data_IF_541302829349
#
_entry.id   IF_541302829349
#
_cell.length_a   1.000
_cell.length_b   1.000
_cell.length_c   1.000
_cell.angle_alpha   90.00
_cell.angle_beta   90.00
_cell.angle_gamma   90.00
#
_symmetry.space_group_name_H-M   'P 1'
#
loop_
_entity.id
_entity.type
_entity.pdbx_description
1 polymer ?
#
# COMPACT_ATOMS: atom_id res chain seq x y z
N UNK A 1 -6.66 26.11 -7.79
CA UNK A 1 -5.61 24.81 -7.36
C UNK A 1 -5.86 24.29 -6.15
N UNK A 2 -6.21 24.48 -4.88
CA UNK A 2 -6.52 24.49 -3.91
C UNK A 2 -7.45 22.94 -4.03
N UNK A 3 -8.85 23.52 -4.35
CA UNK A 3 -9.93 22.79 -4.31
C UNK A 3 -9.67 20.91 -5.25
N UNK A 4 -9.14 21.17 -6.34
CA UNK A 4 -8.63 20.15 -7.47
C UNK A 4 -7.65 19.11 -6.50
N UNK A 5 -6.72 19.62 -5.83
CA UNK A 5 -5.91 18.99 -4.95
C UNK A 5 -7.05 18.27 -3.94
N UNK A 6 -7.73 18.52 -2.99
CA UNK A 6 -8.53 18.32 -1.70
C UNK A 6 -9.41 17.08 -3.04
N UNK A 7 -9.98 17.74 -3.87
CA UNK A 7 -10.74 16.72 -4.32
C UNK A 7 -10.00 15.31 -4.91
N UNK A 8 -9.02 15.53 -5.75
CA UNK A 8 -7.71 14.16 -5.90
C UNK A 8 -7.87 13.91 -4.68
N UNK A 9 -7.22 14.40 -3.51
CA UNK A 9 -7.17 13.62 -1.71
C UNK A 9 -8.29 13.08 -1.71
N UNK A 10 -9.27 13.06 -2.00
CA UNK A 10 -10.82 12.28 -1.50
C UNK A 10 -10.91 11.32 -2.41
N UNK A 11 -10.37 11.36 -3.47
CA UNK A 11 -10.51 10.38 -4.11
C UNK A 11 -9.54 8.88 -3.92
N UNK A 12 -8.29 9.69 -3.63
CA UNK A 12 -7.25 8.67 -3.12
C UNK A 12 -7.68 8.08 -1.51
N UNK A 13 -8.12 8.47 -0.79
CA UNK A 13 -8.52 8.34 0.40
C UNK A 13 -9.39 6.89 0.19
N UNK A 14 -10.62 7.33 -0.78
CA UNK A 14 -10.94 5.84 -1.74
C UNK A 14 -10.13 4.69 -2.00
N UNK A 15 -8.92 5.03 -2.57
CA UNK A 15 -8.64 3.83 -2.77
C UNK A 15 -7.51 3.24 -1.66
N UNK A 16 -7.67 3.93 -0.84
CA UNK A 16 -7.13 3.38 0.26
C UNK A 16 -8.31 2.89 1.74
N UNK A 17 -9.21 3.65 1.67
CA UNK A 17 -10.48 2.36 1.98
C UNK A 17 -10.35 0.50 1.51
N UNK A 18 -10.61 0.94 0.04
CA UNK A 18 -10.55 0.02 -0.87
C UNK A 18 -9.31 -1.16 -0.49
N UNK A 19 -8.10 -0.51 -0.14
CA UNK A 19 -7.16 -1.29 0.14
C UNK A 19 -6.96 -1.93 1.67
N UNK A 20 -8.00 -2.07 2.08
CA UNK A 20 -8.20 -2.31 3.39
C UNK A 20 -8.59 -3.90 3.41
N UNK A 21 -9.20 -4.35 2.44
CA UNK A 21 -9.35 -5.76 2.20
C UNK A 21 -7.53 -6.83 2.42
N UNK A 22 -6.63 -5.84 1.42
CA UNK A 22 -5.40 -6.13 1.21
C UNK A 22 -4.54 -6.66 2.21
N UNK A 23 -4.57 -5.15 2.92
CA UNK A 23 -4.02 -5.34 4.48
C UNK A 23 -4.50 -6.44 5.30
N UNK A 24 -5.75 -6.88 5.29
CA UNK A 24 -6.70 -7.89 5.85
C UNK A 24 -5.62 -8.88 5.80
N UNK A 25 -5.97 -9.34 4.33
CA UNK A 25 -4.79 -10.49 3.09
C UNK A 25 -3.84 -10.80 3.77
N UNK A 26 -2.91 -9.86 3.66
CA UNK A 26 -1.46 -10.29 4.34
C UNK A 26 -1.19 -10.53 5.33
N UNK A 27 -2.51 -9.87 6.26
CA UNK A 27 -2.24 -10.16 7.88
C UNK A 27 -2.70 -11.65 8.04
N UNK A 28 -3.59 -12.06 7.79
CA UNK A 28 -4.19 -13.08 7.57
C UNK A 28 -3.13 -14.32 7.00
N UNK A 29 -2.78 -14.03 6.35
CA UNK A 29 -2.00 -15.13 5.55
C UNK A 29 -0.29 -15.17 6.66
N UNK A 30 -0.03 -14.63 6.94
CA UNK A 30 0.84 -13.95 7.99
C UNK A 30 0.97 -14.80 9.31
N UNK A 31 -0.29 -14.94 9.81
CA UNK A 31 -0.74 -15.69 11.08
C UNK A 31 -0.73 -17.11 10.43
N UNK A 32 -1.73 -17.34 9.66
CA UNK A 32 -2.33 -18.51 9.24
C UNK A 32 -0.70 -19.39 8.66
N UNK A 33 0.33 -18.77 8.08
CA UNK A 33 1.48 -19.57 7.86
C UNK A 33 2.64 -19.46 8.46
N UNK A 34 2.47 -18.75 9.98
CA UNK A 34 3.17 -18.95 11.47
C UNK A 34 4.72 -18.15 10.73
N UNK A 35 4.14 -16.74 10.19
CA UNK A 35 5.67 -16.01 9.83
C UNK A 35 6.22 -16.32 8.57
N UNK A 36 6.00 -17.31 7.18
CA UNK A 36 6.34 -17.27 6.45
C UNK A 36 5.63 -16.70 5.51
N UNK A 37 6.10 -15.84 4.20
CA UNK A 37 6.31 -15.23 3.25
C UNK A 37 5.90 -15.89 1.65
N UNK A 38 6.65 -17.25 2.01
CA UNK A 38 6.80 -18.13 0.55
C UNK A 38 5.23 -18.19 0.05
N UNK A 39 4.47 -18.59 0.81
CA UNK A 39 2.77 -18.17 0.81
C UNK A 39 1.95 -17.27 0.33
N UNK A 40 2.64 -15.82 0.31
CA UNK A 40 2.05 -14.68 -0.26
C UNK A 40 2.62 -14.52 -1.26
N UNK A 41 3.23 -15.85 -1.94
CA UNK A 41 3.93 -15.69 -3.74
C UNK A 41 2.88 -16.59 -4.57
N UNK A 42 2.06 -17.25 -3.90
CA UNK A 42 0.66 -18.12 -4.43
C UNK A 42 -0.23 -17.38 -4.63
N UNK A 43 -0.76 -16.17 -4.63
CA UNK A 43 -1.69 -15.15 -4.84
C UNK A 43 -1.37 -14.45 -5.40
N UNK A 44 -1.12 -13.86 -6.55
CA UNK A 44 -1.03 -12.39 -7.07
C UNK A 44 -2.55 -12.03 -6.97
N UNK A 45 -3.28 -11.65 -5.76
CA UNK A 45 -4.19 -11.08 -5.12
C UNK A 45 -4.64 -9.63 -6.12
N UNK A 46 -5.24 -9.70 -7.15
CA UNK A 46 -5.87 -8.58 -7.84
C UNK A 46 -7.12 -8.64 -6.26
N UNK A 47 -6.73 -7.78 -6.04
CA UNK A 47 -8.16 -7.51 -4.64
C UNK A 47 -9.86 -7.03 -5.50
N UNK A 48 -9.11 -6.46 -6.21
CA UNK A 48 -10.27 -5.22 -7.26
C UNK A 48 -9.82 -4.48 -8.68
N UNK A 49 -11.15 -5.49 -9.34
CA UNK A 49 -11.58 -4.79 -10.28
C UNK A 49 -11.50 -3.47 -11.10
N UNK A 50 -11.17 -2.70 -12.18
CA UNK A 50 -11.08 -1.37 -12.11
C UNK A 50 -12.85 -0.82 -11.34
N UNK A 51 -12.54 -0.18 -9.97
CA UNK A 51 -13.27 0.85 -9.66
C UNK A 51 -13.36 2.14 -9.95
N UNK A 52 -13.83 3.12 -9.91
CA UNK A 52 -13.93 4.72 -10.70
C UNK A 52 -12.99 5.26 -10.94
N UNK A 53 -12.09 5.17 -9.53
CA UNK A 53 -11.06 5.63 -9.32
C UNK A 53 -9.96 4.97 -8.70
N UNK A 54 -9.36 3.89 -8.79
CA UNK A 54 -8.77 2.77 -8.55
C UNK A 54 -8.61 1.48 -9.65
N UNK A 55 -7.55 1.80 -10.41
CA UNK A 55 -7.33 0.58 -11.81
C UNK A 55 -6.84 -0.50 -11.22
N UNK A 56 -6.03 -0.52 -10.23
CA UNK A 56 -6.00 -1.89 -9.63
C UNK A 56 -5.42 -2.01 -8.29
N UNK A 57 -4.85 -3.30 -7.26
CA UNK A 57 -4.46 -3.14 -5.77
C UNK A 57 -3.72 -4.47 -6.35
N UNK A 58 -2.42 -4.62 -5.84
CA UNK A 58 -1.63 -5.87 -6.04
C UNK A 58 -0.73 -5.47 -4.65
N UNK A 59 -0.77 -6.78 -4.40
CA UNK A 59 0.22 -7.50 -3.20
C UNK A 59 1.27 -8.13 -3.78
N UNK A 60 2.60 -7.44 -3.80
CA UNK A 60 3.95 -8.07 -4.21
C UNK A 60 4.21 -9.27 -3.19
N UNK A 61 4.80 -10.47 -4.06
CA UNK A 61 5.10 -11.77 -3.29
C UNK A 61 6.27 -11.60 -2.29
N UNK A 62 6.51 -12.37 -1.49
CA UNK A 62 7.51 -12.03 -0.26
C UNK A 62 7.76 -10.81 0.18
N UNK A 63 7.19 -10.20 0.07
CA UNK A 63 7.55 -8.55 1.08
C UNK A 63 5.71 -7.84 1.56
N UNK A 64 4.73 -8.88 0.78
CA UNK A 64 3.45 -8.15 1.26
C UNK A 64 3.30 -6.43 0.97
N UNK A 65 4.00 -6.12 0.87
CA UNK A 65 3.70 -4.50 -0.36
C UNK A 65 2.83 -4.32 -1.04
N UNK A 66 2.03 -3.67 -0.48
CA UNK A 66 0.55 -3.17 -1.70
C UNK A 66 0.82 -1.84 -2.19
N UNK A 67 0.21 -2.10 -3.45
CA UNK A 67 0.31 -1.25 -4.22
C UNK A 67 -1.08 -0.72 -5.25
N UNK A 68 -1.27 0.08 -4.43
CA UNK A 68 -2.89 1.39 -5.67
C UNK A 68 -2.16 1.75 -6.45
N UNK A 69 -2.64 1.56 -7.56
CA UNK A 69 -2.74 2.23 -8.78
C UNK A 69 -4.34 3.03 -9.39
N UNK A 70 -4.34 4.69 -9.13
CA UNK A 70 -5.23 5.08 -9.63
C UNK A 70 -5.58 5.50 -10.95
N UNK A 71 -6.69 5.72 -11.38
CA UNK A 71 -7.51 6.17 -12.42
C UNK A 71 -7.91 7.56 -12.88
N UNK A 72 -7.80 8.08 -11.50
CA UNK A 72 -8.54 9.77 -11.48
C UNK A 72 -7.12 10.10 -12.43
N UNK A 73 -7.81 11.13 -13.11
CA UNK A 73 -7.71 11.70 -14.41
C UNK A 73 -6.13 12.64 -13.98
N UNK A 74 -6.49 13.35 -12.85
CA UNK A 74 -4.89 14.13 -12.06
C UNK A 74 -4.04 13.16 -12.43
N UNK A 75 -3.66 12.03 -11.51
CA UNK A 75 -3.37 11.08 -11.18
C UNK A 75 -3.36 9.77 -11.71
N UNK A 76 -3.71 9.37 -12.62
CA UNK A 76 -3.63 8.22 -14.03
C UNK A 76 -2.62 7.56 -13.85
N UNK A 77 -2.45 6.34 -13.55
CA UNK A 77 -1.21 5.56 -13.20
C UNK A 77 -0.26 5.53 -12.36
N UNK A 78 -0.69 6.93 -11.29
CA UNK A 78 0.20 6.80 -10.36
C UNK A 78 -0.30 5.91 -9.16
N UNK A 79 0.80 5.61 -8.00
CA UNK A 79 0.72 4.84 -7.54
C UNK A 79 1.21 4.83 -5.93
N UNK A 80 0.26 4.61 -5.32
CA UNK A 80 0.61 5.14 -3.67
C UNK A 80 0.62 3.66 -3.18
N UNK A 81 1.69 3.36 -1.85
CA UNK A 81 2.15 2.15 -1.53
C UNK A 81 1.44 2.12 -0.27
N UNK A 82 1.46 1.08 0.44
CA UNK A 82 1.12 0.43 1.69
C UNK A 82 2.08 -0.74 2.21
N UNK A 83 3.06 -0.67 2.92
CA UNK A 83 4.21 -1.26 3.26
C UNK A 83 4.09 -1.63 4.33
N UNK A 84 3.99 -3.14 4.90
CA UNK A 84 3.78 -3.68 6.05
C UNK A 84 5.69 -3.70 6.92
N UNK A 85 5.49 -3.59 7.91
CA UNK A 85 6.67 -4.01 8.90
C UNK A 85 6.28 -4.66 9.82
N UNK A 86 7.44 -4.92 10.52
CA UNK A 86 7.26 -5.43 12.11
C UNK A 86 8.82 -5.08 12.89
N UNK A 87 7.94 -4.26 14.05
CA UNK A 87 8.91 -3.28 14.31
C UNK A 87 9.91 -2.29 13.80
N UNK A 88 8.97 -1.47 13.02
CA UNK A 88 9.88 -0.68 12.03
C UNK A 88 11.14 -1.20 11.49
N UNK A 89 10.91 -2.61 10.82
CA UNK A 89 11.92 -3.27 9.96
C UNK A 89 11.15 -3.99 9.10
N UNK A 90 11.75 -4.20 7.72
CA UNK A 90 11.50 -5.11 6.81
C UNK A 90 11.00 -6.18 7.08
N UNK A 91 9.58 -6.29 6.88
CA UNK A 91 8.46 -7.56 6.62
C UNK A 91 9.27 -8.82 5.61
N UNK A 92 9.59 -9.95 6.97
CA UNK A 92 10.41 -10.65 6.03
C UNK A 92 10.01 -12.15 7.11
N UNK A 93 10.35 -13.30 6.08
CA UNK A 93 10.32 -14.50 7.36
C UNK A 93 11.37 -14.60 8.63
N UNK A 94 10.56 -15.22 9.42
CA UNK A 94 11.35 -15.28 10.41
C UNK A 94 11.15 -13.92 11.20
N UNK A 95 10.66 -13.23 11.00
CA UNK A 95 10.26 -11.66 11.69
C UNK A 95 9.03 -12.02 13.09
N UNK A 96 9.30 -11.63 13.92
CA UNK A 96 8.40 -11.67 15.75
C UNK A 96 7.88 -10.13 15.29
N UNK A 97 6.51 -10.22 15.93
CA UNK A 97 6.15 -9.05 16.39
C UNK A 97 4.61 -9.08 15.76
N UNK A 98 3.99 -7.63 16.13
CA UNK A 98 3.02 -6.99 15.35
C UNK A 98 3.11 -6.57 13.93
N UNK A 99 2.13 -6.45 13.24
CA UNK A 99 2.30 -5.91 11.53
C UNK A 99 1.81 -4.39 12.20
N UNK A 100 3.13 -3.76 11.56
CA UNK A 100 2.63 -2.22 11.07
C UNK A 100 2.48 -1.48 9.69
N UNK A 101 2.18 -0.97 9.64
CA UNK A 101 1.64 -0.47 8.26
C UNK A 101 2.32 1.15 7.68
N UNK A 102 3.30 1.00 7.37
CA UNK A 102 3.33 2.83 6.92
C UNK A 102 2.78 2.61 4.92
N UNK A 103 2.29 4.02 4.91
CA UNK A 103 1.65 4.81 3.68
C UNK A 103 2.42 5.26 2.93
N UNK A 104 2.75 5.51 1.66
CA UNK A 104 4.23 5.50 1.09
C UNK A 104 3.77 6.61 -0.08
N UNK A 105 3.83 7.77 -0.60
CA UNK A 105 3.64 8.21 -1.08
C UNK A 105 5.48 8.28 -2.20
N UNK A 106 5.08 9.38 -3.16
CA UNK A 106 6.54 9.65 -3.57
C UNK A 106 7.28 10.37 -2.48
N UNK A 107 8.15 10.17 -2.35
CA UNK A 107 9.77 10.94 -1.25
C UNK A 107 9.10 11.05 -0.03
N UNK A 108 8.14 10.18 0.19
CA UNK A 108 7.96 9.86 1.72
C UNK A 108 9.32 9.31 2.83
N UNK A 109 9.42 10.20 3.90
CA UNK A 109 10.80 9.34 4.90
C UNK A 109 10.74 8.40 5.72
N UNK A 110 9.27 8.67 6.25
CA UNK A 110 8.71 7.44 7.14
C UNK A 110 9.76 6.02 6.89
N UNK A 111 10.39 5.34 8.09
CA UNK A 111 11.27 4.19 8.62
C UNK A 111 10.76 3.44 7.71
N UNK A 112 8.92 3.36 8.03
CA UNK A 112 8.13 1.82 7.46
C UNK A 112 7.73 2.58 5.80
N UNK A 113 8.56 3.34 5.41
CA UNK A 113 8.39 3.46 3.98
C UNK A 113 10.23 3.55 3.04
N UNK A 114 11.03 3.60 4.15
CA UNK A 114 12.53 3.46 3.98
C UNK A 114 13.13 1.79 4.05
N UNK A 115 12.15 1.00 4.86
CA UNK A 115 12.60 -0.48 5.41
C UNK A 115 12.45 -1.50 4.18
N UNK A 116 12.73 -1.20 2.77
CA UNK A 116 12.76 -1.93 1.96
C UNK A 116 11.76 -1.55 0.81
N UNK A 117 11.01 -1.01 1.07
CA UNK A 117 9.71 -0.38 0.47
C UNK A 117 9.87 0.50 -1.10
N UNK A 118 9.93 0.02 -2.47
CA UNK A 118 10.02 0.71 -3.73
C UNK A 118 8.70 2.20 -3.11
N UNK A 119 8.94 3.53 -3.08
CA UNK A 119 7.89 4.43 -2.61
C UNK A 119 6.82 4.20 -3.75
N UNK A 120 6.07 4.94 -3.41
CA UNK A 120 4.95 5.37 -4.38
C UNK A 120 5.35 6.16 -5.39
N UNK A 121 4.86 6.59 -6.71
CA UNK A 121 4.75 7.84 -7.81
C UNK A 121 3.58 8.88 -7.04
N UNK A 122 2.80 9.13 -6.85
CA UNK A 122 2.04 9.90 -6.08
C UNK A 122 2.43 11.26 -5.65
N UNK A 123 2.44 11.81 -5.98
CA UNK A 123 2.64 13.53 -5.46
C UNK A 123 2.02 13.74 -3.86
N UNK A 124 3.13 14.05 -2.77
CA UNK A 124 2.54 14.26 -1.41
C UNK A 124 1.84 15.23 -1.61
N UNK A 125 1.35 16.21 -2.55
CA UNK A 125 0.58 16.92 -2.18
C UNK A 125 -0.73 16.12 -2.98
N UNK A 126 -1.30 15.19 -3.42
CA UNK A 126 -2.18 14.80 -3.48
C UNK A 126 -2.45 13.62 -2.42
N UNK A 127 -1.18 13.30 -1.60
CA UNK A 127 -1.30 11.80 -0.44
C UNK A 127 -2.14 12.55 0.51
N UNK A 128 -3.16 12.11 1.52
CA UNK A 128 -3.30 12.47 2.19
C UNK A 128 -2.43 12.27 3.57
N UNK A 129 -2.67 12.82 4.83
CA UNK A 129 -1.11 13.37 5.59
C UNK A 129 -0.58 12.53 6.27
N UNK A 130 -0.89 11.38 6.54
CA UNK A 130 -0.12 9.94 6.77
C UNK A 130 0.39 9.22 5.76
N UNK A 131 0.22 9.74 4.61
CA UNK A 131 1.14 8.98 3.41
C UNK A 131 2.10 10.08 2.87
N UNK A 132 2.22 11.16 3.56
CA UNK A 132 3.24 12.09 3.36
C UNK A 132 4.75 12.27 3.85
#
# INVERSE_FOLDING_TARGET
PAYQDYTVRSRVSEGLNLASSAKFAVTEQWQSSGGNLAQLGGHGYVLISPTGDVQNILIAPASGQITITYSVPAINGQTLILNPTINGVAFANGASGDIEWGCCALGNTDPACLGGAVAGTLLPRYAPQSCR
#
